data_IF_352004567961
#
_entry.id   IF_352004567961
#
_cell.length_a   1.000
_cell.length_b   1.000
_cell.length_c   1.000
_cell.angle_alpha   90.00
_cell.angle_beta   90.00
_cell.angle_gamma   90.00
#
_symmetry.space_group_name_H-M   'P 1'
#
loop_
_entity.id
_entity.type
_entity.pdbx_description
1 polymer ?
#
# COMPACT_ATOMS: atom_id res chain seq x y z
N UNK A 1 12.95 -16.72 11.08
CA UNK A 1 11.89 -17.09 9.20
C UNK A 1 12.22 -15.54 8.27
N UNK A 2 12.76 -15.91 7.42
CA UNK A 2 13.13 -14.78 6.21
C UNK A 2 12.19 -14.92 5.21
N UNK A 3 11.85 -13.97 5.21
CA UNK A 3 10.25 -13.43 4.37
C UNK A 3 10.53 -13.48 2.94
N UNK A 4 9.67 -13.92 1.93
CA UNK A 4 10.01 -14.48 0.93
C UNK A 4 9.62 -13.69 0.02
N UNK A 5 9.67 -12.78 0.01
CA UNK A 5 9.91 -11.47 -0.61
C UNK A 5 10.88 -11.26 -2.51
N UNK A 6 11.91 -11.86 -2.21
CA UNK A 6 12.97 -11.94 -3.05
C UNK A 6 13.26 -12.14 -4.16
N UNK A 7 12.05 -12.53 -4.83
CA UNK A 7 11.48 -13.35 -6.01
C UNK A 7 10.74 -13.18 -7.43
N UNK A 8 10.33 -11.98 -7.17
CA UNK A 8 9.33 -11.54 -7.86
C UNK A 8 9.28 -10.26 -8.37
N UNK A 9 9.53 -9.82 -10.08
CA UNK A 9 9.51 -8.74 -10.65
C UNK A 9 8.17 -8.29 -11.17
N UNK A 10 7.61 -7.29 -11.09
CA UNK A 10 6.09 -6.35 -11.18
C UNK A 10 6.17 -6.50 -12.04
N UNK A 11 6.94 -6.37 -12.95
CA UNK A 11 6.93 -5.79 -14.73
C UNK A 11 6.82 -7.11 -15.57
N UNK A 12 6.55 -8.17 -15.12
CA UNK A 12 6.57 -9.57 -15.94
C UNK A 12 4.54 -9.65 -16.02
N UNK A 13 4.25 -9.71 -14.62
CA UNK A 13 3.09 -10.12 -13.73
C UNK A 13 1.88 -9.09 -14.62
N UNK A 14 2.07 -7.56 -14.82
CA UNK A 14 0.83 -6.86 -15.07
C UNK A 14 0.59 -6.94 -16.38
N UNK A 15 1.64 -7.28 -16.91
CA UNK A 15 1.53 -7.66 -18.66
C UNK A 15 0.09 -8.33 -18.95
N UNK A 16 -0.06 -9.70 -17.87
CA UNK A 16 -0.78 -10.17 -18.76
C UNK A 16 -2.38 -10.62 -17.65
N UNK A 17 -3.27 -9.21 -17.21
CA UNK A 17 -4.30 -8.54 -16.35
C UNK A 17 -4.78 -7.98 -17.72
N UNK A 18 -4.78 -7.88 -18.39
CA UNK A 18 -5.30 -7.16 -19.86
C UNK A 18 -7.21 -8.14 -19.99
N UNK A 19 -7.01 -9.10 -19.68
CA UNK A 19 -8.62 -9.99 -19.95
C UNK A 19 -9.31 -10.38 -18.79
N UNK A 20 -9.64 -9.43 -17.59
CA UNK A 20 -10.72 -10.10 -16.25
C UNK A 20 -12.03 -9.02 -15.93
N UNK A 21 -12.92 -9.68 -16.08
CA UNK A 21 -14.09 -9.07 -16.20
C UNK A 21 -14.34 -7.62 -14.90
N UNK A 22 -14.54 -6.34 -15.05
CA UNK A 22 -15.53 -5.27 -14.33
C UNK A 22 -16.25 -6.23 -13.74
N UNK A 23 -16.39 -5.73 -12.33
CA UNK A 23 -17.94 -6.47 -11.54
C UNK A 23 -17.35 -7.39 -10.18
N UNK A 24 -16.22 -7.33 -9.75
CA UNK A 24 -15.89 -7.89 -8.38
C UNK A 24 -15.36 -6.82 -7.71
N UNK A 25 -15.26 -6.01 -7.11
CA UNK A 25 -14.48 -4.95 -5.94
C UNK A 25 -14.31 -6.63 -5.16
N UNK A 26 -13.10 -7.01 -4.99
CA UNK A 26 -12.96 -8.45 -4.53
C UNK A 26 -13.00 -7.96 -3.07
N UNK A 27 -14.00 -8.80 -2.50
CA UNK A 27 -14.07 -8.56 -1.04
C UNK A 27 -13.15 -9.13 0.00
N UNK A 28 -12.53 -9.82 -0.48
CA UNK A 28 -11.24 -10.14 0.02
C UNK A 28 -10.38 -9.24 0.15
N UNK A 29 -10.18 -8.20 -0.94
CA UNK A 29 -9.55 -7.22 -0.59
C UNK A 29 -9.88 -6.23 0.44
N UNK A 30 -11.35 -6.28 0.45
CA UNK A 30 -12.16 -5.12 1.88
C UNK A 30 -11.46 -6.05 3.12
N UNK A 31 -11.57 -6.87 3.09
CA UNK A 31 -11.16 -8.04 4.08
C UNK A 31 -9.91 -8.17 4.63
N UNK A 32 -8.94 -7.87 3.42
CA UNK A 32 -7.73 -8.29 4.25
C UNK A 32 -7.31 -6.41 4.31
N UNK A 33 -7.76 -5.36 3.73
CA UNK A 33 -7.34 -4.53 4.37
C UNK A 33 -8.09 -3.72 5.99
N UNK A 34 -9.06 -3.84 6.01
CA UNK A 34 -9.83 -4.18 7.03
C UNK A 34 -9.14 -4.98 8.23
N UNK A 35 -9.19 -6.10 7.73
CA UNK A 35 -7.80 -6.53 8.89
C UNK A 35 -6.47 -5.75 9.33
N UNK A 36 -6.01 -5.64 7.93
CA UNK A 36 -4.42 -4.87 8.42
C UNK A 36 -5.06 -3.94 9.27
N UNK A 37 -6.03 -2.65 8.78
CA UNK A 37 -6.00 -1.81 9.84
C UNK A 37 -6.47 -1.90 11.35
N UNK A 38 -7.61 -3.39 11.48
CA UNK A 38 -7.53 -3.76 12.61
C UNK A 38 -6.67 -3.91 13.65
N UNK A 39 -5.63 -4.72 13.06
CA UNK A 39 -4.41 -5.22 13.80
C UNK A 39 -3.64 -4.37 14.00
N UNK A 40 -3.42 -2.77 12.72
CA UNK A 40 -2.68 -1.76 13.28
C UNK A 40 -2.87 -0.90 14.91
N UNK A 41 -3.85 -0.74 14.66
CA UNK A 41 -5.32 -0.14 15.68
C UNK A 41 -5.05 -0.64 17.20
N UNK A 42 -5.16 -1.69 17.03
CA UNK A 42 -4.60 -2.89 17.98
C UNK A 42 -3.49 -3.07 18.60
N UNK A 43 -2.38 -2.63 17.54
CA UNK A 43 -1.15 -2.57 17.76
C UNK A 43 -0.42 -3.84 17.69
N UNK A 44 -1.15 -4.77 17.22
CA UNK A 44 -0.58 -5.96 16.40
C UNK A 44 0.25 -6.02 15.15
N UNK A 45 1.12 -5.46 15.65
CA UNK A 45 2.17 -5.62 14.35
C UNK A 45 2.50 -7.06 13.35
N UNK A 46 2.43 -8.16 14.24
CA UNK A 46 2.79 -9.11 13.94
C UNK A 46 1.26 -9.70 12.77
N UNK A 47 0.12 -9.50 13.24
CA UNK A 47 -1.22 -9.27 12.38
C UNK A 47 -0.98 -8.47 11.18
N UNK A 48 -0.41 -7.44 11.14
CA UNK A 48 -0.22 -6.95 9.96
C UNK A 48 0.56 -7.01 8.93
N UNK A 49 1.64 -7.93 9.21
CA UNK A 49 2.43 -8.59 8.76
C UNK A 49 2.16 -9.93 8.03
N UNK A 50 1.02 -10.75 8.98
CA UNK A 50 0.44 -11.54 8.40
C UNK A 50 -0.74 -11.55 7.23
N UNK A 51 -1.36 -10.32 7.36
CA UNK A 51 -2.13 -9.86 6.55
C UNK A 51 -1.42 -9.78 5.14
N UNK A 52 -0.65 -8.83 4.95
CA UNK A 52 0.10 -9.23 3.81
C UNK A 52 0.81 -10.21 3.14
N UNK A 53 1.49 -10.76 4.36
CA UNK A 53 1.92 -12.24 3.88
C UNK A 53 1.04 -13.24 3.58
N UNK A 54 -0.32 -13.04 3.56
CA UNK A 54 -1.51 -13.97 3.76
C UNK A 54 -1.91 -13.32 1.74
N UNK A 55 -1.97 -12.10 1.75
CA UNK A 55 -2.35 -11.53 0.80
C UNK A 55 -1.55 -11.86 -0.96
N UNK A 56 -0.16 -12.01 -0.12
CA UNK A 56 1.28 -11.94 -0.98
C UNK A 56 0.91 -13.06 -1.50
N UNK A 57 0.72 -14.15 -0.66
CA UNK A 57 0.23 -15.86 -1.05
C UNK A 57 -0.23 -16.23 -1.43
N UNK A 58 -1.54 -15.52 -1.51
CA UNK A 58 -2.87 -15.69 -2.63
C UNK A 58 -2.36 -15.46 -3.86
N UNK A 59 -2.04 -13.82 -4.03
CA UNK A 59 -2.17 -13.31 -5.34
C UNK A 59 -0.35 -12.41 -5.71
N UNK A 60 0.67 -13.20 -4.66
CA UNK A 60 1.58 -12.29 -5.02
C UNK A 60 2.03 -11.14 -4.84
N UNK A 61 2.94 -10.27 -5.32
CA UNK A 61 2.95 -8.47 -4.72
C UNK A 61 2.02 -7.66 -5.13
N UNK A 62 1.02 -8.58 -6.22
CA UNK A 62 -0.60 -7.69 -6.84
C UNK A 62 -1.06 -7.50 -5.51
N UNK A 63 -1.49 -8.78 -4.78
CA UNK A 63 -2.66 -8.44 -3.51
C UNK A 63 -1.48 -7.74 -2.14
N UNK A 64 -0.47 -7.68 -2.35
CA UNK A 64 0.39 -6.60 -1.57
C UNK A 64 0.24 -5.34 -2.10
N UNK A 65 -0.03 -5.15 -3.15
CA UNK A 65 -0.37 -3.57 -3.84
C UNK A 65 -1.73 -3.11 -4.05
N UNK A 66 -2.54 -3.75 -3.75
CA UNK A 66 -3.69 -3.51 -3.59
C UNK A 66 -4.41 -3.27 -2.50
N UNK A 67 -3.88 -4.08 -1.46
CA UNK A 67 -4.15 -3.64 0.03
C UNK A 67 -3.33 -2.43 0.51
N UNK A 68 -2.05 -1.83 -0.32
CA UNK A 68 -1.55 -0.62 -0.15
C UNK A 68 -2.50 0.34 -0.94
N UNK A 69 -2.62 0.07 -1.68
CA UNK A 69 -3.68 1.06 -2.60
C UNK A 69 -4.83 1.59 -1.74
N UNK A 70 -5.60 0.39 -1.43
CA UNK A 70 -6.63 0.86 -0.07
C UNK A 70 -6.24 1.45 1.57
N UNK A 71 -5.17 0.91 1.62
CA UNK A 71 -4.25 1.75 2.67
C UNK A 71 -4.22 3.02 2.61
N UNK A 72 -3.98 3.27 1.28
CA UNK A 72 -3.90 5.16 0.67
C UNK A 72 -5.19 5.99 1.03
N UNK A 73 -6.07 5.33 0.11
CA UNK A 73 -7.56 5.49 0.67
C UNK A 73 -7.78 6.07 1.71
N UNK A 74 -8.07 4.78 2.41
CA UNK A 74 -8.52 5.38 3.71
C UNK A 74 -7.38 6.32 4.50
N UNK A 75 -6.16 6.46 4.23
CA UNK A 75 -5.53 7.98 4.61
C UNK A 75 -6.03 9.15 4.00
N UNK A 76 -5.79 9.02 2.42
CA UNK A 76 -6.51 10.12 1.94
C UNK A 76 -7.98 10.59 2.16
N UNK A 77 -8.58 9.78 1.90
CA UNK A 77 -10.02 10.00 2.09
C UNK A 77 -10.33 9.53 0.72
N UNK A 78 -11.92 8.79 0.57
CA UNK A 78 -12.70 8.87 -0.54
C UNK A 78 -13.37 10.01 -1.41
N UNK A 79 -12.96 11.37 -0.43
CA UNK A 79 -13.59 12.32 -1.10
C UNK A 79 -12.90 13.41 -2.02
N UNK A 80 -11.69 13.07 -2.11
CA UNK A 80 -10.68 14.03 -2.79
C UNK A 80 -11.47 13.96 -4.91
N UNK A 81 -11.68 15.32 -4.88
CA UNK A 81 -11.91 15.11 -6.36
C UNK A 81 -11.14 14.93 -6.75
N UNK A 82 -10.66 14.17 -7.85
CA UNK A 82 -9.76 13.50 -9.17
C UNK A 82 -8.82 15.31 -9.83
N UNK A 83 -7.57 15.27 -9.36
CA UNK A 83 -7.01 16.38 -10.02
C UNK A 83 -5.72 16.49 -9.54
N UNK A 84 -4.91 17.19 -10.08
CA UNK A 84 -3.20 17.58 -10.11
C UNK A 84 -3.00 18.17 -8.61
N UNK A 85 -2.90 17.19 -7.30
CA UNK A 85 -2.77 17.71 -6.13
C UNK A 85 -1.40 17.75 -5.83
N UNK A 86 -1.00 18.97 -5.58
CA UNK A 86 0.96 19.07 -4.91
C UNK A 86 0.09 18.90 -3.22
N UNK A 87 0.37 17.46 -3.20
CA UNK A 87 0.43 17.52 -1.62
C UNK A 87 1.85 18.20 -0.95
N UNK A 88 1.62 18.44 -0.07
CA UNK A 88 2.96 19.56 0.77
C UNK A 88 3.14 18.23 1.73
N UNK A 89 4.80 17.61 1.76
CA UNK A 89 5.40 16.84 2.80
C UNK A 89 5.68 17.58 3.29
N UNK A 90 6.20 19.05 4.54
CA UNK A 90 7.25 19.36 5.15
C UNK A 90 8.46 18.62 5.34
N UNK A 91 9.76 18.66 5.42
CA UNK A 91 10.61 18.01 5.93
C UNK A 91 10.93 16.53 5.11
N UNK A 92 10.21 16.47 4.13
CA UNK A 92 10.40 14.89 3.32
C UNK A 92 11.88 14.68 2.86
N UNK A 93 12.69 15.53 2.40
CA UNK A 93 13.89 15.43 2.18
C UNK A 93 15.24 14.95 3.12
N UNK A 94 14.51 14.67 4.34
CA UNK A 94 15.65 14.48 5.41
C UNK A 94 14.88 12.79 6.25
N UNK A 95 13.52 12.99 5.61
CA UNK A 95 12.97 11.88 5.93
C UNK A 95 13.63 9.88 5.85
N UNK A 96 13.27 9.38 6.94
CA UNK A 96 13.70 7.88 6.66
C UNK A 96 13.20 7.56 4.99
N UNK A 97 13.77 6.28 4.25
CA UNK A 97 13.65 5.98 3.17
C UNK A 97 11.40 5.63 3.30
N UNK A 98 11.17 5.29 4.24
CA UNK A 98 9.49 4.50 4.22
C UNK A 98 8.65 5.72 4.44
N UNK A 99 9.19 7.04 4.78
CA UNK A 99 8.26 7.74 5.32
C UNK A 99 8.45 8.67 3.91
N UNK A 100 9.99 8.98 3.16
CA UNK A 100 9.29 9.12 1.71
C UNK A 100 8.92 8.31 0.64
N UNK A 101 8.61 7.16 0.69
CA UNK A 101 7.71 6.28 -0.08
C UNK A 101 6.76 6.76 0.60
N UNK A 102 6.23 6.26 1.31
CA UNK A 102 4.57 6.74 1.92
C UNK A 102 4.29 8.27 1.38
N UNK A 103 4.31 9.14 1.75
CA UNK A 103 4.73 10.07 1.28
C UNK A 103 4.18 10.14 -0.69
N UNK A 104 5.00 9.72 -1.15
CA UNK A 104 5.11 9.90 -2.29
C UNK A 104 4.20 8.72 -2.77
N UNK A 105 3.93 7.65 -2.10
CA UNK A 105 2.66 6.53 -2.79
C UNK A 105 1.38 7.12 -2.80
N UNK A 106 1.23 7.96 -1.49
CA UNK A 106 0.08 8.81 -0.94
C UNK A 106 -0.44 9.69 -2.40
N UNK A 107 0.55 10.12 -2.34
CA UNK A 107 0.56 11.32 -4.02
C UNK A 107 0.09 10.58 -4.69
N UNK A 108 0.95 9.40 -5.44
CA UNK A 108 0.41 9.01 -6.25
C UNK A 108 -0.90 8.53 -6.16
N UNK A 109 -1.30 7.78 -5.79
CA UNK A 109 -3.39 7.51 -4.84
C UNK A 109 -3.88 8.70 -5.36
N UNK A 110 -3.50 9.96 -4.51
CA UNK A 110 -4.18 10.60 -4.79
C UNK A 110 -4.58 11.52 -5.64
N UNK A 111 -3.06 11.33 -7.14
CA UNK A 111 -3.87 11.97 -8.91
C UNK A 111 -3.61 11.00 -9.90
N UNK A 112 -4.26 9.48 -8.84
CA UNK A 112 -4.45 9.08 -9.64
C UNK A 112 -3.21 7.87 -10.46
N UNK A 113 -2.15 8.44 -10.06
CA UNK A 113 -0.93 8.26 -10.69
C UNK A 113 -0.58 6.57 -10.91
N UNK A 114 -1.16 5.37 -10.86
CA UNK A 114 -1.03 3.81 -10.30
C UNK A 114 0.92 4.01 -11.61
N UNK A 115 0.95 4.16 -12.74
CA UNK A 115 2.30 3.58 -12.69
C UNK A 115 3.48 4.16 -11.84
N UNK A 116 3.33 5.65 -11.55
CA UNK A 116 4.32 5.90 -9.98
C UNK A 116 4.22 5.15 -8.84
N UNK A 117 3.07 4.78 -8.67
CA UNK A 117 2.48 3.95 -7.23
C UNK A 117 3.53 2.53 -7.38
N UNK A 118 3.25 1.56 -9.09
CA UNK A 118 3.69 0.47 -9.40
C UNK A 118 5.19 0.60 -9.24
N UNK A 119 5.83 1.55 -9.82
CA UNK A 119 7.04 2.23 -9.80
C UNK A 119 8.01 2.07 -8.42
N UNK A 120 7.18 3.03 -7.42
CA UNK A 120 7.37 3.19 -6.29
C UNK A 120 7.54 1.41 -5.78
N UNK A 121 6.70 0.79 -5.31
CA UNK A 121 6.30 -0.50 -5.12
C UNK A 121 7.71 -1.18 -5.63
N UNK A 122 8.01 -1.72 -6.93
CA UNK A 122 8.82 -2.32 -7.42
C UNK A 122 10.17 -1.91 -6.46
N UNK A 123 10.41 -0.46 -6.52
CA UNK A 123 11.73 -0.14 -5.93
C UNK A 123 12.04 -0.30 -4.68
N UNK A 124 10.68 -0.62 -3.84
CA UNK A 124 11.08 -0.95 -2.45
C UNK A 124 11.53 -2.63 -2.20
N UNK A 125 10.48 -3.43 -3.38
CA UNK A 125 11.08 -4.88 -3.17
C UNK A 125 12.62 -4.42 -4.06
N UNK A 126 12.91 -4.04 -5.13
CA UNK A 126 14.80 -4.44 -5.34
C UNK A 126 15.63 -3.78 -4.28
N UNK A 127 14.92 -3.00 -3.55
CA UNK A 127 15.80 -2.59 -2.18
C UNK A 127 15.57 -3.12 -1.17
N UNK A 128 14.73 -4.56 -0.80
CA UNK A 128 14.38 -4.89 0.48
C UNK A 128 13.48 -3.99 1.59
N UNK A 129 13.36 -3.04 1.44
CA UNK A 129 12.38 -2.07 1.94
C UNK A 129 11.02 -2.14 2.21
N UNK A 130 10.19 -3.06 1.11
CA UNK A 130 8.72 -2.69 0.96
C UNK A 130 7.85 -3.28 2.73
N UNK A 131 8.58 -4.43 3.19
CA UNK A 131 7.97 -4.33 4.59
C UNK A 131 8.10 -3.49 5.40
N UNK A 132 9.23 -3.01 5.55
CA UNK A 132 8.87 -1.40 6.39
C UNK A 132 8.23 -0.20 6.29
N UNK A 133 8.45 -0.07 4.69
CA UNK A 133 7.37 0.78 3.89
C UNK A 133 5.71 0.66 4.08
N UNK A 134 4.97 -0.48 4.05
CA UNK A 134 3.78 -1.00 4.15
C UNK A 134 3.59 -1.13 5.62
N UNK A 135 4.06 -1.18 6.98
CA UNK A 135 4.44 -0.82 7.96
C UNK A 135 3.95 0.46 8.49
N UNK A 136 4.44 1.17 7.45
CA UNK A 136 4.84 2.61 8.03
C UNK A 136 3.13 3.24 7.36
N UNK A 137 3.11 2.92 6.54
CA UNK A 137 1.81 3.41 5.26
C UNK A 137 0.34 2.90 6.72
N UNK A 138 0.81 1.59 7.12
CA UNK A 138 -0.52 1.11 8.40
C UNK A 138 -0.49 1.80 9.06
N UNK A 139 0.88 2.32 10.05
CA UNK A 139 0.59 3.13 11.01
C UNK A 139 0.13 4.44 10.52
N UNK A 140 0.44 4.82 9.03
CA UNK A 140 0.17 6.50 9.00
C UNK A 140 -1.77 6.81 8.68
N UNK A 141 -1.93 5.30 8.21
CA UNK A 141 -3.22 4.93 8.27
C UNK A 141 -4.33 4.97 9.49
N UNK A 142 -3.98 4.20 10.75
CA UNK A 142 -3.97 4.27 11.33
C UNK A 142 -4.45 5.88 12.35
N UNK A 143 -2.77 6.19 12.48
CA UNK A 143 -2.76 7.89 13.01
C UNK A 143 -4.40 8.68 12.15
N UNK A 144 -4.02 8.70 10.73
CA UNK A 144 -5.32 9.54 10.08
C UNK A 144 -6.77 9.14 10.58
N UNK A 145 -7.24 7.42 10.63
CA UNK A 145 -8.45 7.18 11.33
C UNK A 145 -8.37 7.96 13.28
N UNK A 146 -7.46 7.96 13.83
CA UNK A 146 -7.46 8.11 15.07
C UNK A 146 -7.96 9.52 15.67
N UNK A 147 -7.48 10.51 14.07
CA UNK A 147 -7.71 11.99 14.42
C UNK A 147 -8.95 12.14 13.77
N UNK A 148 -9.79 11.20 13.26
CA UNK A 148 -11.24 11.66 12.95
C UNK A 148 -12.32 10.95 13.74
N UNK A 149 -12.60 10.16 14.68
CA UNK A 149 -12.61 9.77 15.77
C UNK A 149 -12.84 10.52 17.04
#
# INVERSE_FOLDING_TARGET
MRARWASLTVTDTLRNVEAQPDDVFDTALFDDVALVLQSALSGDGDGVVKAFDKATTRSGVVGAYEIAWGLAGATVGEDLALGPWRLDFPGIDEATYDKRWVARFLSAYANADEPTAEALFGAAIADGKLPQCLMTLAGSAIATLRRRL
#
